data_IF_638312728961
#
_entry.id   IF_638312728961
#
_cell.length_a   1.000
_cell.length_b   1.000
_cell.length_c   1.000
_cell.angle_alpha   90.00
_cell.angle_beta   90.00
_cell.angle_gamma   90.00
#
_symmetry.space_group_name_H-M   'P 1'
#
loop_
_entity.id
_entity.type
_entity.pdbx_description
1 polymer ?
#
# COMPACT_ATOMS: atom_id res chain seq x y z
N UNK A 1 -20.57 61.42 2.12
CA UNK A 1 -19.36 60.83 1.61
C UNK A 1 -19.54 59.47 1.42
N UNK A 2 -19.04 59.29 -0.21
CA UNK A 2 -19.20 57.52 -0.79
C UNK A 2 -18.52 56.97 -0.61
N UNK A 3 -18.89 55.63 -0.13
CA UNK A 3 -17.55 54.60 -0.16
C UNK A 3 -17.06 54.34 -1.44
N UNK A 4 -15.83 54.17 -1.79
CA UNK A 4 -14.88 53.53 -2.51
C UNK A 4 -14.75 51.94 -2.53
N UNK A 5 -15.11 51.63 -3.91
CA UNK A 5 -15.41 50.17 -3.91
C UNK A 5 -14.39 49.60 -4.64
N UNK A 6 -13.17 50.25 -5.41
CA UNK A 6 -12.11 50.08 -5.18
C UNK A 6 -11.14 49.25 -4.25
N UNK A 7 -11.58 49.34 -3.01
CA UNK A 7 -10.56 48.88 -2.07
C UNK A 7 -10.29 47.81 -1.79
N UNK A 8 -9.42 46.80 -2.27
CA UNK A 8 -8.97 45.61 -1.82
C UNK A 8 -8.41 45.59 0.00
N UNK A 9 -8.71 44.37 0.48
CA UNK A 9 -7.88 44.27 1.63
C UNK A 9 -6.38 44.03 1.75
N UNK A 10 -5.77 44.53 2.51
CA UNK A 10 -4.51 44.32 2.91
C UNK A 10 -4.27 43.23 3.26
N UNK A 11 -4.20 42.76 3.93
CA UNK A 11 -4.83 41.16 5.04
C UNK A 11 -5.55 40.34 4.83
N UNK A 12 -4.84 39.31 4.44
CA UNK A 12 -5.63 37.74 4.70
C UNK A 12 -6.59 37.51 5.96
N UNK A 13 -7.20 37.51 6.40
CA UNK A 13 -8.33 37.39 7.83
C UNK A 13 -8.12 35.92 8.10
N UNK A 14 -7.53 35.22 6.78
CA UNK A 14 -7.43 33.58 7.40
C UNK A 14 -6.24 33.38 8.15
N UNK A 15 -5.73 33.77 8.78
CA UNK A 15 -4.34 33.01 9.43
C UNK A 15 -5.04 31.54 10.76
N UNK A 16 -5.57 30.62 10.02
CA UNK A 16 -5.78 29.46 10.54
C UNK A 16 -4.42 28.84 11.61
N UNK A 17 -4.24 28.59 12.78
CA UNK A 17 -3.14 27.74 12.72
C UNK A 17 -3.87 25.93 12.89
N UNK A 18 -2.75 25.39 12.11
CA UNK A 18 -3.34 23.75 11.91
C UNK A 18 -4.39 23.62 10.99
N UNK A 19 -3.77 23.84 9.57
CA UNK A 19 -3.82 22.73 8.24
C UNK A 19 -4.20 21.87 8.65
N UNK A 20 -5.06 20.58 9.17
CA UNK A 20 -5.20 19.56 9.15
C UNK A 20 -5.16 19.39 7.10
N UNK A 21 -3.78 19.11 7.12
CA UNK A 21 -3.41 17.82 5.96
C UNK A 21 -4.68 17.11 5.25
N UNK A 22 -6.17 17.69 4.42
CA UNK A 22 -6.61 17.00 3.62
C UNK A 22 -6.44 15.65 2.64
N UNK A 23 -5.64 14.30 3.72
CA UNK A 23 -5.50 13.69 2.82
C UNK A 23 -6.21 13.58 1.45
N UNK A 24 -5.72 13.81 0.25
CA UNK A 24 -6.22 13.51 -0.78
C UNK A 24 -6.75 11.94 -1.05
N UNK A 25 -7.43 11.35 -1.35
CA UNK A 25 -7.42 10.10 -1.51
C UNK A 25 -6.98 9.88 -2.63
N UNK A 26 -6.10 9.35 -3.02
CA UNK A 26 -5.78 9.06 -5.18
C UNK A 26 -7.15 8.59 -5.71
N UNK A 27 -7.60 9.33 -6.59
CA UNK A 27 -8.43 8.79 -7.67
C UNK A 27 -7.80 7.46 -8.09
N UNK A 28 -8.40 6.35 -8.12
CA UNK A 28 -7.67 4.87 -8.89
C UNK A 28 -8.07 5.53 -10.27
N UNK A 29 -6.56 5.37 -10.73
CA UNK A 29 -6.68 5.48 -12.38
C UNK A 29 -6.74 4.38 -13.09
N UNK A 30 -8.20 3.93 -12.96
CA UNK A 30 -8.24 2.19 -13.77
C UNK A 30 -6.84 2.39 -14.88
N UNK A 31 -6.64 2.85 -15.45
CA UNK A 31 -5.64 2.85 -16.98
C UNK A 31 -4.20 3.23 -16.73
N UNK A 32 -3.21 3.38 -15.61
CA UNK A 32 -2.44 3.05 -15.41
C UNK A 32 -2.05 2.12 -14.79
N UNK A 33 -1.60 0.84 -15.21
CA UNK A 33 -0.40 -0.10 -14.70
C UNK A 33 0.59 0.68 -14.71
N UNK A 34 1.23 0.38 -13.09
CA UNK A 34 2.59 1.06 -13.06
C UNK A 34 3.52 -0.30 -14.22
N UNK A 35 4.15 0.77 -15.25
CA UNK A 35 5.37 -0.27 -15.65
C UNK A 35 6.12 -1.30 -15.03
N UNK A 36 6.24 -2.06 -15.41
CA UNK A 36 7.52 -3.37 -14.59
C UNK A 36 8.65 -2.37 -14.50
N UNK A 37 8.83 -2.32 -13.30
CA UNK A 37 10.70 -1.83 -12.96
C UNK A 37 11.74 -2.70 -13.42
N UNK A 38 12.43 -1.98 -13.37
CA UNK A 38 14.16 -2.63 -15.19
C UNK A 38 14.28 -3.41 -13.62
N UNK A 39 14.21 -4.95 -13.79
CA UNK A 39 15.10 -5.98 -13.02
C UNK A 39 16.49 -5.98 -13.54
N UNK A 40 17.39 -6.15 -11.77
CA UNK A 40 18.92 -6.16 -12.15
C UNK A 40 19.15 -7.36 -12.52
N UNK A 41 20.26 -6.79 -13.34
CA UNK A 41 20.93 -7.51 -14.23
C UNK A 41 21.61 -8.53 -13.59
N UNK A 42 21.24 -9.62 -12.98
CA UNK A 42 22.19 -10.74 -12.67
C UNK A 42 22.88 -11.58 -13.69
N UNK A 43 24.41 -11.89 -13.56
CA UNK A 43 24.77 -12.70 -14.49
C UNK A 43 23.85 -14.32 -14.27
N UNK A 44 23.70 -14.47 -16.19
CA UNK A 44 22.52 -15.58 -16.43
C UNK A 44 23.18 -16.66 -15.94
N UNK A 45 22.95 -17.26 -14.24
CA UNK A 45 22.50 -18.61 -14.19
C UNK A 45 21.88 -19.68 -14.95
N UNK A 46 21.85 -20.69 -15.35
CA UNK A 46 21.34 -21.59 -16.61
C UNK A 46 19.89 -21.86 -15.71
N UNK A 47 18.95 -22.14 -16.27
CA UNK A 47 18.00 -22.63 -16.12
C UNK A 47 17.81 -23.76 -15.83
N UNK A 48 17.48 -24.56 -14.42
CA UNK A 48 17.11 -26.07 -14.47
C UNK A 48 15.57 -26.01 -14.43
N UNK A 49 15.10 -26.50 -15.18
CA UNK A 49 13.63 -26.77 -15.39
C UNK A 49 13.92 -28.19 -14.03
N UNK A 50 13.19 -28.26 -12.98
CA UNK A 50 12.59 -29.35 -12.54
C UNK A 50 11.49 -29.76 -11.77
N UNK A 51 10.79 -30.34 -13.06
CA UNK A 51 9.97 -31.35 -12.78
C UNK A 51 10.33 -32.85 -11.94
N UNK A 52 10.54 -32.99 -10.89
CA UNK A 52 10.66 -34.21 -10.44
C UNK A 52 10.48 -34.14 -8.90
N UNK A 53 9.71 -35.07 -7.87
CA UNK A 53 9.84 -36.19 -7.98
C UNK A 53 11.31 -36.40 -6.98
N UNK A 54 10.92 -36.42 -5.90
CA UNK A 54 12.10 -36.63 -4.51
C UNK A 54 12.78 -38.28 -5.52
N UNK A 55 13.38 -38.31 -5.64
CA UNK A 55 14.53 -39.35 -5.61
C UNK A 55 15.76 -39.02 -4.90
N UNK A 56 16.17 -39.41 -3.96
CA UNK A 56 17.24 -39.71 -3.16
C UNK A 56 18.72 -39.15 -4.07
N UNK A 57 18.59 -38.41 -4.72
CA UNK A 57 20.46 -38.75 -5.47
C UNK A 57 21.49 -38.27 -4.81
N UNK A 58 21.74 -39.55 -4.56
CA UNK A 58 23.52 -39.44 -3.77
C UNK A 58 24.20 -38.55 -4.30
N UNK A 59 24.68 -37.74 -3.57
CA UNK A 59 25.54 -36.83 -3.77
C UNK A 59 26.85 -37.58 -4.19
N UNK A 60 26.73 -36.64 -5.77
CA UNK A 60 28.33 -37.17 -6.30
C UNK A 60 28.90 -36.11 -6.57
N UNK A 61 29.67 -35.97 -4.97
CA UNK A 61 30.41 -34.72 -4.81
C UNK A 61 31.90 -34.86 -5.49
N UNK A 62 31.69 -34.51 -6.76
CA UNK A 62 33.16 -34.89 -7.43
C UNK A 62 33.83 -33.48 -6.72
N UNK A 63 34.99 -34.29 -5.59
CA UNK A 63 36.22 -33.26 -5.38
C UNK A 63 36.97 -32.91 -6.53
N UNK A 64 36.97 -32.18 -7.08
CA UNK A 64 37.97 -31.10 -8.17
C UNK A 64 39.35 -30.85 -7.38
N UNK A 65 39.90 -31.73 -6.62
CA UNK A 65 41.43 -31.50 -5.83
C UNK A 65 42.21 -31.96 -6.75
N UNK A 66 42.37 -30.63 -7.53
CA UNK A 66 44.11 -30.77 -8.25
C UNK A 66 44.39 -29.61 -8.04
N UNK A 67 45.46 -30.15 -6.61
CA UNK A 67 46.27 -29.23 -5.84
C UNK A 67 47.31 -30.05 -6.05
N UNK A 68 48.83 -29.58 -6.32
CA UNK A 68 50.39 -29.67 -6.75
C UNK A 68 50.35 -29.74 -5.11
N UNK A 69 51.24 -30.62 -5.23
CA UNK A 69 52.23 -30.47 -4.08
C UNK A 69 52.91 -29.23 -3.33
N UNK A 70 52.19 -28.83 -2.18
CA UNK A 70 52.62 -27.77 -1.63
C UNK A 70 51.65 -27.51 -0.06
N UNK A 71 51.70 -29.08 0.53
CA UNK A 71 51.33 -28.76 2.07
C UNK A 71 51.23 -28.30 3.09
N UNK A 72 52.52 -27.54 3.26
CA UNK A 72 53.15 -26.53 4.42
C UNK A 72 52.71 -25.50 3.81
N UNK A 73 52.20 -24.64 2.84
CA UNK A 73 51.90 -23.21 3.10
C UNK A 73 50.23 -22.99 3.18
N UNK A 74 49.46 -24.13 2.95
CA UNK A 74 47.82 -23.78 3.15
C UNK A 74 47.01 -23.65 4.05
N UNK A 75 47.78 -24.44 4.88
CA UNK A 75 46.85 -24.16 6.10
C UNK A 75 46.74 -22.68 6.98
N UNK A 76 47.51 -22.04 7.03
CA UNK A 76 47.20 -20.42 7.79
C UNK A 76 46.01 -20.00 6.51
N UNK A 77 46.06 -20.43 5.03
CA UNK A 77 45.17 -19.82 4.17
C UNK A 77 43.76 -20.66 4.80
N UNK A 78 43.71 -21.63 4.70
CA UNK A 78 42.43 -22.50 5.12
C UNK A 78 41.90 -22.30 6.75
N UNK A 79 42.95 -21.57 7.21
CA UNK A 79 42.54 -20.68 8.77
C UNK A 79 41.84 -19.45 8.42
N UNK A 80 42.28 -18.94 7.64
CA UNK A 80 41.94 -17.44 7.56
C UNK A 80 40.25 -17.86 6.29
N UNK A 81 40.15 -18.63 5.49
CA UNK A 81 39.04 -18.65 4.74
C UNK A 81 38.17 -19.21 5.85
N UNK A 82 38.25 -20.00 7.27
CA UNK A 82 37.30 -20.86 8.44
C UNK A 82 36.92 -19.15 8.82
N UNK A 83 37.56 -18.88 9.19
CA UNK A 83 37.58 -17.72 9.89
C UNK A 83 36.44 -16.59 9.43
N UNK A 84 36.91 -16.40 8.22
CA UNK A 84 35.87 -15.53 6.82
C UNK A 84 34.57 -16.17 6.96
N UNK A 85 34.64 -17.71 6.86
CA UNK A 85 33.21 -18.53 6.58
C UNK A 85 32.52 -18.04 7.94
N UNK A 86 33.25 -18.64 9.23
CA UNK A 86 32.69 -18.11 10.61
C UNK A 86 31.76 -16.80 10.91
N UNK A 87 32.68 -15.62 10.37
CA UNK A 87 32.41 -14.43 10.17
C UNK A 87 31.06 -14.18 9.74
N UNK A 88 31.14 -14.68 8.55
CA UNK A 88 29.97 -14.12 7.33
C UNK A 88 28.92 -15.41 8.21
N UNK A 89 29.12 -16.79 8.67
CA UNK A 89 27.66 -17.09 9.08
C UNK A 89 27.28 -16.30 10.33
N UNK A 90 28.58 -15.99 11.45
CA UNK A 90 27.72 -15.02 12.31
C UNK A 90 27.31 -13.69 11.83
N UNK A 91 27.34 -12.93 10.86
CA UNK A 91 26.48 -12.04 10.57
C UNK A 91 25.18 -12.50 9.85
N UNK A 92 24.83 -13.69 9.16
CA UNK A 92 23.84 -14.26 8.79
C UNK A 92 23.07 -14.62 10.16
N UNK A 93 23.53 -14.97 10.93
CA UNK A 93 22.66 -15.69 11.96
C UNK A 93 22.58 -14.81 12.99
N UNK A 94 23.12 -13.67 13.57
CA UNK A 94 22.30 -12.30 13.74
C UNK A 94 21.31 -11.56 13.02
N UNK A 95 21.19 -11.82 11.98
CA UNK A 95 20.22 -11.29 11.17
C UNK A 95 18.89 -11.92 10.74
N UNK A 96 19.26 -13.14 11.41
CA UNK A 96 18.48 -14.01 10.81
C UNK A 96 16.77 -13.61 11.28
N UNK A 97 15.83 -13.78 10.67
CA UNK A 97 14.72 -13.17 10.39
C UNK A 97 13.64 -14.26 11.55
N UNK A 98 12.55 -13.82 12.21
CA UNK A 98 11.71 -14.68 13.17
C UNK A 98 10.87 -15.43 12.31
N UNK A 99 10.60 -16.81 12.59
CA UNK A 99 9.42 -17.74 12.09
C UNK A 99 8.25 -16.45 12.11
N UNK A 100 7.92 -15.76 12.41
CA UNK A 100 6.62 -15.24 12.63
C UNK A 100 6.71 -14.21 11.53
N UNK A 101 8.15 -12.96 11.30
CA UNK A 101 7.97 -12.45 10.04
C UNK A 101 8.12 -12.99 8.52
N UNK A 102 8.74 -14.62 8.90
CA UNK A 102 8.77 -15.19 7.52
C UNK A 102 7.27 -15.94 7.41
N UNK A 103 6.14 -16.01 8.19
CA UNK A 103 4.71 -16.06 7.71
C UNK A 103 4.43 -14.49 7.09
N UNK A 104 4.82 -13.67 7.76
CA UNK A 104 3.98 -11.86 7.25
C UNK A 104 4.17 -11.96 6.02
N UNK A 105 5.98 -12.44 5.59
CA UNK A 105 6.38 -12.47 4.32
C UNK A 105 5.55 -13.29 3.07
N UNK A 106 5.05 -14.20 4.11
CA UNK A 106 4.29 -15.35 3.12
C UNK A 106 5.69 -16.08 2.59
N UNK A 107 6.54 -16.45 3.42
CA UNK A 107 7.95 -17.66 2.88
C UNK A 107 7.14 -18.42 3.62
N UNK A 108 7.29 -18.87 4.84
CA UNK A 108 6.81 -19.52 5.50
C UNK A 108 4.78 -19.53 5.27
N UNK A 109 4.53 -21.10 5.12
CA UNK A 109 3.12 -21.30 4.88
C UNK A 109 2.48 -21.69 6.30
N UNK A 110 1.57 -21.31 6.60
CA UNK A 110 0.75 -22.20 8.02
C UNK A 110 0.02 -23.26 8.15
N UNK A 111 -0.35 -24.27 9.06
CA UNK A 111 -0.49 -25.72 8.61
C UNK A 111 -1.71 -25.45 8.34
N UNK A 112 -2.39 -26.90 7.46
CA UNK A 112 -2.96 -26.94 6.37
C UNK A 112 -5.21 -26.55 7.24
N UNK A 113 -4.76 -27.08 8.32
CA UNK A 113 -6.48 -27.19 9.30
C UNK A 113 -5.90 -25.52 9.62
N UNK A 114 -5.53 -24.67 10.42
CA UNK A 114 -5.41 -23.51 10.36
C UNK A 114 -6.26 -22.66 9.18
N UNK A 115 -5.65 -23.05 8.23
CA UNK A 115 -5.68 -21.99 6.66
C UNK A 115 -7.20 -22.78 6.26
N UNK A 116 -7.73 -23.47 6.39
CA UNK A 116 -9.30 -24.37 6.09
C UNK A 116 -10.04 -23.94 6.77
N UNK A 117 -9.83 -23.76 8.11
CA UNK A 117 -11.08 -22.79 8.81
C UNK A 117 -10.94 -21.70 8.63
N UNK A 118 -9.61 -20.59 8.91
CA UNK A 118 -9.11 -19.27 8.39
C UNK A 118 -9.91 -18.90 6.97
N UNK A 119 -9.57 -20.02 6.07
CA UNK A 119 -10.61 -19.74 5.23
C UNK A 119 -12.21 -19.63 4.75
N UNK A 120 -12.92 -20.79 5.89
CA UNK A 120 -14.64 -20.70 5.74
C UNK A 120 -14.84 -20.05 6.82
N UNK A 121 -13.92 -19.29 7.65
CA UNK A 121 -14.51 -18.10 8.58
C UNK A 121 -15.16 -17.06 7.54
N UNK A 122 -13.52 -16.66 6.50
CA UNK A 122 -14.00 -16.19 5.74
C UNK A 122 -15.35 -15.55 4.78
N UNK A 123 -15.06 -17.39 4.11
CA UNK A 123 -16.35 -17.27 3.28
C UNK A 123 -17.51 -16.98 3.52
N UNK A 124 -18.28 -17.88 5.10
CA UNK A 124 -19.21 -17.24 5.45
C UNK A 124 -19.47 -16.32 5.96
N UNK A 125 -18.55 -15.26 6.25
CA UNK A 125 -18.21 -14.08 6.79
C UNK A 125 -18.55 -13.29 5.35
N UNK A 126 -18.05 -13.83 4.53
CA UNK A 126 -18.97 -12.81 2.85
C UNK A 126 -19.93 -12.96 2.64
N UNK A 127 -20.19 -14.09 2.49
CA UNK A 127 -21.71 -14.70 1.88
C UNK A 127 -22.99 -14.16 2.67
N UNK A 128 -22.49 -13.88 3.86
CA UNK A 128 -23.35 -12.78 4.68
C UNK A 128 -23.45 -11.57 4.41
N UNK A 129 -22.36 -10.84 4.34
CA UNK A 129 -21.89 -9.47 3.57
C UNK A 129 -22.44 -9.50 2.26
N UNK A 130 -22.64 -10.17 1.11
CA UNK A 130 -23.16 -9.89 -0.07
C UNK A 130 -24.50 -10.75 -0.18
N UNK A 131 -24.97 -11.27 0.40
CA UNK A 131 -26.26 -11.39 0.08
C UNK A 131 -27.50 -10.13 0.92
N UNK A 132 -26.84 -9.21 2.07
CA UNK A 132 -27.27 -8.18 2.24
C UNK A 132 -26.78 -7.38 2.03
N UNK A 133 -26.08 -7.00 0.93
CA UNK A 133 -25.36 -5.96 -0.21
C UNK A 133 -26.54 -4.65 -0.65
N UNK A 134 -26.20 -3.54 -0.13
CA UNK A 134 -27.31 -2.38 0.10
C UNK A 134 -27.37 -2.07 -1.37
N UNK A 135 -28.17 -1.80 -2.06
CA UNK A 135 -28.25 -1.00 -3.13
C UNK A 135 -27.58 0.30 -3.38
N UNK A 136 -27.08 0.69 -5.19
CA UNK A 136 -25.86 2.35 -4.69
C UNK A 136 -27.21 3.20 -5.17
N UNK A 137 -28.51 2.43 -5.24
CA UNK A 137 -29.33 3.90 -4.81
C UNK A 137 -29.28 4.16 -3.72
N UNK A 138 -29.90 2.95 -2.61
CA UNK A 138 -30.16 3.40 -1.30
C UNK A 138 -28.43 3.99 -0.67
N UNK A 139 -27.06 3.81 -0.65
CA UNK A 139 -26.34 3.92 -0.80
C UNK A 139 -26.06 6.21 -0.83
N UNK A 140 -26.66 5.82 -1.75
CA UNK A 140 -26.55 7.59 -2.72
C UNK A 140 -27.66 8.62 -1.65
N UNK A 141 -29.22 7.86 -1.50
CA UNK A 141 -30.15 8.32 -0.49
C UNK A 141 -29.32 8.86 0.92
N UNK A 142 -28.21 7.72 1.12
CA UNK A 142 -27.73 8.19 2.56
C UNK A 142 -26.65 9.03 2.03
N UNK A 143 -26.50 9.29 1.32
CA UNK A 143 -25.38 10.26 1.09
C UNK A 143 -23.71 9.54 0.88
N UNK A 144 -23.63 8.11 0.81
CA UNK A 144 -22.25 7.24 1.26
C UNK A 144 -21.93 7.22 -0.49
N UNK A 145 -22.89 7.19 -1.48
CA UNK A 145 -22.31 7.41 -2.46
C UNK A 145 -22.84 9.11 -3.23
N UNK A 146 -21.59 9.50 -3.95
CA UNK A 146 -21.99 10.62 -4.55
C UNK A 146 -22.54 10.13 -6.12
N UNK A 147 -23.57 10.96 -6.93
CA UNK A 147 -23.53 10.56 -8.19
C UNK A 147 -23.01 11.71 -8.62
N UNK A 148 -22.97 12.69 -8.46
CA UNK A 148 -22.04 14.09 -9.32
C UNK A 148 -20.75 14.16 -8.88
N UNK A 149 -20.22 14.59 -9.76
CA UNK A 149 -18.90 15.19 -10.20
C UNK A 149 -18.34 16.44 -8.49
N UNK A 150 -17.07 16.05 -8.12
CA UNK A 150 -16.86 17.33 -7.11
C UNK A 150 -17.17 18.74 -7.63
N UNK A 151 -16.81 19.38 -8.90
CA UNK A 151 -16.92 20.41 -9.62
C UNK A 151 -18.78 20.54 -10.02
N UNK A 152 -19.41 19.96 -10.55
CA UNK A 152 -20.55 20.53 -9.65
C UNK A 152 -21.52 20.12 -8.89
N UNK A 153 -21.02 19.78 -7.86
CA UNK A 153 -20.98 19.62 -6.44
C UNK A 153 -20.45 21.14 -5.96
N UNK A 154 -19.76 21.91 -6.23
CA UNK A 154 -19.55 23.51 -6.36
C UNK A 154 -20.29 24.34 -6.97
N UNK A 155 -20.49 23.72 -7.58
CA UNK A 155 -21.30 24.82 -8.73
C UNK A 155 -22.89 24.97 -8.24
N UNK A 156 -23.53 24.14 -7.90
CA UNK A 156 -24.49 23.66 -7.50
C UNK A 156 -24.68 24.39 -6.17
N UNK A 157 -23.62 24.27 -5.05
CA UNK A 157 -23.27 25.34 -3.66
C UNK A 157 -23.36 26.62 -3.81
N UNK A 158 -22.49 26.63 -5.46
CA UNK A 158 -22.25 28.35 -5.20
C UNK A 158 -23.60 29.08 -6.09
N UNK A 159 -24.63 28.40 -6.89
CA UNK A 159 -25.66 28.59 -7.25
C UNK A 159 -26.95 29.04 -6.33
N UNK A 160 -26.70 27.86 -4.97
CA UNK A 160 -27.72 27.66 -3.91
C UNK A 160 -27.04 28.86 -3.03
N UNK A 161 -25.86 29.10 -3.01
CA UNK A 161 -25.59 30.14 -2.03
C UNK A 161 -25.65 31.76 -2.84
N UNK A 162 -25.82 31.66 -3.75
CA UNK A 162 -26.41 32.89 -4.53
C UNK A 162 -27.43 33.27 -4.23
N UNK A 163 -28.37 32.13 -5.19
CA UNK A 163 -30.01 32.48 -4.66
C UNK A 163 -30.57 32.38 -3.28
N UNK A 164 -29.67 32.10 -2.15
CA UNK A 164 -30.18 32.41 -0.58
C UNK A 164 -29.81 33.56 -0.09
N UNK A 165 -28.86 33.85 -0.97
CA UNK A 165 -28.22 35.32 -0.52
C UNK A 165 -29.19 36.15 -0.84
N UNK A 166 -29.77 35.99 -1.84
CA UNK A 166 -30.67 37.07 -2.95
C UNK A 166 -32.02 36.82 -2.00
N UNK A 167 -32.53 36.02 -1.78
CA UNK A 167 -33.81 35.54 -1.07
C UNK A 167 -33.89 36.15 0.46
N UNK A 168 -32.95 36.04 1.13
CA UNK A 168 -32.41 36.50 2.58
C UNK A 168 -32.26 37.90 2.32
N UNK A 169 -31.89 39.01 1.67
CA UNK A 169 -32.27 40.26 1.51
C UNK A 169 -32.93 40.80 1.35
N UNK A 170 -34.09 40.55 0.56
CA UNK A 170 -35.47 40.48 0.77
C UNK A 170 -36.51 40.09 1.54
N UNK A 171 -35.94 39.44 2.80
CA UNK A 171 -36.74 39.34 4.40
C UNK A 171 -37.36 40.39 4.72
N UNK A 172 -38.85 40.06 5.00
CA UNK A 172 -39.91 41.40 5.37
C UNK A 172 -39.73 41.26 6.84
N UNK A 173 -39.20 42.60 7.59
CA UNK A 173 -39.41 43.26 8.39
C UNK A 173 -40.35 42.99 9.54
N UNK A 174 -40.18 42.79 10.63
CA UNK A 174 -41.66 42.79 11.33
C UNK A 174 -42.32 43.98 11.77
N UNK A 175 -41.75 45.10 11.14
CA UNK A 175 -42.67 46.71 11.24
C UNK A 175 -43.64 46.81 10.38
N UNK A 176 -43.68 45.90 9.43
CA UNK A 176 -44.30 46.03 8.15
C UNK A 176 -45.71 45.17 7.97
N UNK A 177 -46.05 44.81 9.61
CA UNK A 177 -46.90 44.00 9.45
C UNK A 177 -47.76 44.46 10.57
N UNK A 178 -48.67 45.87 10.33
CA UNK A 178 -49.83 46.26 11.28
C UNK A 178 -50.42 47.16 10.34
#
# INVERSE_FOLDING_TARGET
KEPDLSRQPEKSALKKPNGLKRRVIPVFRENQRPSPRPSPKFPSAALISSSAKFVNSENNRRSDDDSSSDEENHEPKKRFANVQRNDSLARFLKDRPLPDELFDKHILVKPVDERKNERETIETKLERKLSLRPRPEELEARNILRAKTQDELIAEKEEKKRFLIRKLSFRPSIQGKI
#
